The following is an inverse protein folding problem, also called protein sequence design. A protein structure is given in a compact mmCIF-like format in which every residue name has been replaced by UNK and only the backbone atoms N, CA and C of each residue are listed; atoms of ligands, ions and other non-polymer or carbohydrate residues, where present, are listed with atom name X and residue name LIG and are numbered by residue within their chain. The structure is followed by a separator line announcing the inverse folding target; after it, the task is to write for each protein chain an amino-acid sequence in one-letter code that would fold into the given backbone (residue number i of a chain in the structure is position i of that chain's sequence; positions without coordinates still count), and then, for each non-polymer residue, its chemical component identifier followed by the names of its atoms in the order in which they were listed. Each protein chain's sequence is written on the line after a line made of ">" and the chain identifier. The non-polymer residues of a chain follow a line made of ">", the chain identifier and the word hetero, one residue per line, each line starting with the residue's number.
data_IF_858652156556
#
_entry.id   IF_858652156556
#
_cell.length_a   1.000
_cell.length_b   1.000
_cell.length_c   1.000
_cell.angle_alpha   90.00
_cell.angle_beta   90.00
_cell.angle_gamma   90.00
#
_symmetry.space_group_name_H-M   'P 1'
#
loop_
_entity.id
_entity.type
_entity.pdbx_description
1 polymer ?
#
# COMPACT_ATOMS: atom_id res chain seq x y z
N UNK A 1 3.63 -2.01 -15.41
CA UNK A 1 2.99 -3.21 -14.42
C UNK A 1 3.95 -3.58 -13.46
N UNK A 2 3.20 -3.39 -12.24
CA UNK A 2 4.18 -3.43 -10.76
C UNK A 2 3.83 -4.84 -10.30
N UNK A 3 5.10 -5.37 -9.95
CA UNK A 3 5.32 -7.11 -9.44
C UNK A 3 5.32 -6.84 -7.91
N UNK A 4 4.53 -7.31 -6.81
CA UNK A 4 4.33 -7.34 -5.03
C UNK A 4 5.45 -7.82 -5.08
N UNK A 5 5.85 -9.41 -5.14
CA UNK A 5 6.88 -9.25 -4.50
C UNK A 5 8.07 -8.15 -4.94
N UNK A 6 8.71 -7.62 -5.97
CA UNK A 6 9.68 -6.55 -6.25
C UNK A 6 9.06 -4.99 -6.10
N UNK A 7 7.82 -5.40 -5.91
CA UNK A 7 7.50 -3.99 -5.45
C UNK A 7 7.89 -3.17 -4.13
N UNK A 8 7.92 -2.01 -3.90
CA UNK A 8 7.66 -0.90 -2.65
C UNK A 8 7.63 -1.99 -1.32
N UNK A 9 6.29 -2.34 -0.98
CA UNK A 9 5.57 -2.68 0.15
C UNK A 9 6.35 -4.20 0.44
N UNK A 10 5.99 -5.19 -0.56
CA UNK A 10 6.89 -6.08 -0.89
C UNK A 10 8.09 -6.35 -0.60
N UNK A 11 9.05 -5.68 -1.14
CA UNK A 11 10.50 -5.74 -1.16
C UNK A 11 10.71 -5.28 0.29
N UNK A 12 10.35 -4.35 1.43
CA UNK A 12 10.68 -4.58 2.28
C UNK A 12 10.10 -4.69 3.40
N UNK A 13 8.79 -5.21 3.27
CA UNK A 13 8.33 -6.81 4.02
C UNK A 13 9.18 -8.19 4.21
N UNK A 14 9.50 -8.61 3.12
CA UNK A 14 10.74 -9.28 2.67
C UNK A 14 11.88 -8.96 3.56
N UNK A 15 12.81 -8.18 3.52
CA UNK A 15 13.75 -7.19 4.67
C UNK A 15 13.35 -7.39 5.98
N UNK A 16 12.14 -7.01 6.46
CA UNK A 16 11.89 -7.35 7.83
C UNK A 16 11.66 -8.75 8.46
N UNK A 17 11.31 -9.46 7.80
CA UNK A 17 11.26 -10.66 7.49
C UNK A 17 12.72 -11.72 7.62
N UNK A 18 13.29 -11.25 6.61
CA UNK A 18 14.39 -11.95 6.63
C UNK A 18 15.97 -11.17 7.72
N UNK A 19 15.35 -10.09 8.70
CA UNK A 19 15.46 -9.63 10.09
C UNK A 19 15.29 -10.51 10.65
N UNK A 20 13.79 -10.60 11.13
CA UNK A 20 13.68 -11.58 12.12
C UNK A 20 14.31 -13.05 12.18
N UNK A 21 14.69 -13.13 10.97
CA UNK A 21 15.56 -14.65 10.94
C UNK A 21 14.49 -15.68 10.61
N UNK A 22 13.98 -15.43 9.11
CA UNK A 22 12.67 -16.27 8.50
C UNK A 22 13.49 -16.60 7.42
N UNK A 23 13.60 -17.41 6.62
CA UNK A 23 13.81 -17.81 5.00
C UNK A 23 12.56 -16.88 4.27
N UNK A 24 13.13 -16.27 3.10
CA UNK A 24 12.08 -15.80 2.17
C UNK A 24 11.75 -16.49 0.72
N UNK A 25 10.97 -16.88 0.32
CA UNK A 25 10.85 -17.57 -1.01
C UNK A 25 10.41 -16.89 -1.61
N UNK A 26 10.77 -15.51 -2.87
CA UNK A 26 10.02 -14.94 -3.57
C UNK A 26 8.83 -15.45 -4.69
N UNK A 27 7.91 -14.95 -4.70
CA UNK A 27 7.27 -15.83 -6.05
C UNK A 27 7.03 -14.23 -6.91
N UNK A 28 7.91 -14.06 -8.39
CA UNK A 28 7.78 -12.99 -9.03
C UNK A 28 7.74 -13.24 -10.63
N UNK A 29 7.30 -12.74 -11.59
CA UNK A 29 7.53 -12.64 -12.87
C UNK A 29 8.74 -12.33 -13.47
N UNK A 30 9.59 -11.54 -12.77
CA UNK A 30 11.16 -11.22 -13.62
C UNK A 30 11.63 -11.56 -12.21
N UNK A 31 12.83 -12.32 -12.85
CA UNK A 31 13.66 -12.78 -11.24
C UNK A 31 15.03 -11.86 -12.05
N UNK A 32 15.53 -11.49 -12.90
CA UNK A 32 15.81 -10.01 -12.86
C UNK A 32 15.93 -8.70 -12.09
N UNK A 33 14.46 -8.59 -11.60
CA UNK A 33 14.60 -7.29 -10.57
C UNK A 33 14.48 -7.29 -9.47
N UNK A 34 14.59 -9.04 -8.77
CA UNK A 34 14.80 -8.69 -7.35
C UNK A 34 16.50 -8.74 -6.97
N UNK A 35 16.97 -9.04 -8.59
CA UNK A 35 18.63 -8.72 -7.98
C UNK A 35 19.16 -7.26 -7.91
N UNK A 36 18.50 -6.58 -8.82
CA UNK A 36 18.39 -5.18 -9.03
C UNK A 36 17.41 -4.42 -7.83
N UNK A 37 16.95 -4.65 -7.24
CA UNK A 37 16.19 -3.43 -6.17
C UNK A 37 16.01 -4.16 -4.88
N UNK A 38 15.43 -5.57 -4.72
CA UNK A 38 15.17 -6.23 -3.37
C UNK A 38 16.55 -6.98 -2.57
N UNK A 39 17.65 -7.66 -3.54
CA UNK A 39 19.39 -8.03 -3.14
C UNK A 39 19.85 -6.38 -2.36
N UNK A 40 19.39 -5.51 -2.80
CA UNK A 40 20.48 -3.79 -2.32
C UNK A 40 19.64 -3.95 -0.96
N UNK A 41 18.55 -4.03 -0.85
CA UNK A 41 18.13 -4.12 0.76
C UNK A 41 19.33 -5.48 1.45
N UNK A 42 20.29 -5.64 1.20
CA UNK A 42 20.69 -7.10 1.88
C UNK A 42 19.74 -8.41 2.17
N UNK A 43 18.65 -8.33 1.18
CA UNK A 43 18.06 -9.80 2.05
C UNK A 43 18.46 -10.43 0.69
N UNK A 44 18.86 -12.16 1.00
CA UNK A 44 18.88 -12.98 -0.06
C UNK A 44 17.62 -13.39 -0.99
N UNK A 45 17.89 -13.42 -2.19
CA UNK A 45 16.88 -13.30 -3.22
C UNK A 45 17.92 -14.93 -4.38
N UNK A 46 17.96 -16.04 -3.46
CA UNK A 46 18.23 -17.19 -4.33
C UNK A 46 17.51 -17.98 -4.38
N UNK A 47 16.44 -17.91 -3.12
CA UNK A 47 14.75 -19.02 -3.40
C UNK A 47 13.70 -18.01 -4.16
N UNK A 48 13.66 -18.17 -5.05
CA UNK A 48 12.48 -17.94 -5.86
C UNK A 48 11.35 -18.90 -6.86
N UNK A 49 10.35 -18.02 -7.11
CA UNK A 49 9.51 -19.48 -8.19
C UNK A 49 8.95 -18.13 -9.11
N UNK A 50 9.13 -18.90 -10.62
CA UNK A 50 8.57 -17.76 -11.31
C UNK A 50 7.81 -18.07 -12.15
N UNK A 51 6.65 -17.49 -11.58
CA UNK A 51 4.91 -17.39 -11.54
C UNK A 51 4.22 -16.06 -11.63
N UNK A 52 2.81 -16.33 -12.33
CA UNK A 52 1.86 -14.88 -12.66
C UNK A 52 0.85 -15.51 -11.11
N UNK A 53 0.48 -14.64 -10.31
CA UNK A 53 0.03 -15.00 -9.77
C UNK A 53 -2.02 -15.47 -10.21
N UNK A 54 -2.13 -15.23 -11.65
CA UNK A 54 -3.08 -15.42 -12.34
C UNK A 54 -3.45 -16.61 -12.29
N UNK A 55 -1.74 -17.38 -12.01
CA UNK A 55 -2.21 -19.47 -12.40
C UNK A 55 -1.99 -19.46 -11.71
N UNK A 56 -3.36 -20.70 -11.26
CA UNK A 56 -3.07 -21.17 -10.02
C UNK A 56 -2.48 -22.26 -9.82
N UNK A 57 -1.42 -23.28 -10.76
CA UNK A 57 -0.62 -24.61 -10.81
C UNK A 57 0.42 -23.94 -10.50
N UNK A 58 1.07 -22.56 -10.97
CA UNK A 58 2.32 -22.26 -10.25
C UNK A 58 2.82 -21.61 -9.11
N UNK A 59 1.41 -20.88 -8.36
CA UNK A 59 1.66 -19.99 -7.63
C UNK A 59 1.46 -21.47 -6.53
N UNK A 60 0.87 -22.61 -6.95
CA UNK A 60 0.65 -23.57 -5.77
C UNK A 60 2.34 -24.94 -5.58
N UNK A 61 2.67 -24.36 -6.76
CA UNK A 61 4.09 -24.94 -6.90
C UNK A 61 4.99 -24.25 -5.90
N UNK A 62 4.67 -22.71 -5.94
CA UNK A 62 5.70 -21.88 -5.25
C UNK A 62 5.20 -21.62 -3.55
N UNK A 63 3.80 -21.99 -3.51
CA UNK A 63 3.87 -22.30 -1.85
C UNK A 63 4.25 -23.81 -1.11
N UNK A 64 4.12 -24.61 -2.12
CA UNK A 64 4.98 -26.12 -1.32
C UNK A 64 6.32 -25.85 -0.63
N UNK A 65 6.11 -26.20 0.59
CA UNK A 65 7.16 -26.06 1.18
C UNK A 65 7.37 -24.89 2.39
N UNK A 66 6.54 -23.98 1.98
CA UNK A 66 6.37 -22.81 2.88
C UNK A 66 5.51 -22.54 4.21
N UNK A 67 5.92 -22.47 4.94
CA UNK A 67 4.60 -22.05 5.96
C UNK A 67 3.69 -21.03 6.48
N UNK A 68 4.55 -19.96 6.15
CA UNK A 68 3.03 -19.11 5.79
C UNK A 68 3.46 -18.11 4.36
N UNK A 69 2.40 -17.09 4.24
CA UNK A 69 2.49 -16.47 3.12
C UNK A 69 2.42 -15.16 3.49
N UNK A 70 2.77 -13.86 2.84
CA UNK A 70 2.41 -12.95 2.39
C UNK A 70 2.01 -12.23 1.45
N UNK A 71 0.73 -11.91 1.14
CA UNK A 71 0.30 -11.73 -0.08
C UNK A 71 -0.24 -10.06 -0.32
N UNK A 72 1.03 -9.14 -0.76
CA UNK A 72 0.99 -7.76 -1.31
C UNK A 72 1.14 -7.53 -2.43
N UNK A 73 1.02 -8.18 -3.17
CA UNK A 73 0.69 -8.38 -4.75
C UNK A 73 -1.11 -7.60 -5.40
N UNK A 74 -0.50 -6.37 -6.06
CA UNK A 74 -2.00 -6.05 -6.72
C UNK A 74 -1.19 -5.39 -7.78
N UNK A 75 -1.94 -5.11 -8.93
CA UNK A 75 -1.89 -4.59 -10.07
C UNK A 75 -2.30 -3.41 -9.67
N UNK A 76 -2.14 -1.93 -10.03
CA UNK A 76 -2.10 -0.61 -9.55
C UNK A 76 -2.79 0.03 -10.95
N UNK A 77 -3.33 0.35 -11.62
CA UNK A 77 -4.09 1.15 -12.46
C UNK A 77 -4.83 2.10 -12.90
N UNK A 78 -3.85 3.64 -12.61
CA UNK A 78 -4.37 4.52 -12.71
C UNK A 78 -5.73 5.35 -14.15
N UNK A 79 -5.64 3.91 -15.28
CA UNK A 79 -6.37 4.20 -17.02
C UNK A 79 -7.34 4.09 -16.06
N UNK A 80 -8.60 4.65 -16.68
CA UNK A 80 -9.65 3.32 -16.73
C UNK A 80 -10.39 2.47 -17.20
N UNK A 81 -9.79 2.07 -18.09
CA UNK A 81 -9.67 1.02 -19.51
C UNK A 81 -9.00 0.28 -18.99
N UNK A 82 -7.90 0.19 -17.93
CA UNK A 82 -7.70 -1.20 -17.50
C UNK A 82 -8.15 -2.00 -16.34
N UNK A 83 -9.51 -0.50 -15.37
CA UNK A 83 -9.82 -0.99 -14.43
C UNK A 83 -10.52 -2.85 -14.21
N UNK A 84 -11.09 -3.32 -15.35
CA UNK A 84 -11.67 -4.26 -15.70
C UNK A 84 -10.84 -5.49 -15.00
N UNK A 85 -9.62 -5.06 -16.48
CA UNK A 85 -8.19 -5.86 -15.94
C UNK A 85 -7.52 -5.92 -14.52
N UNK A 86 -7.46 -5.24 -14.30
CA UNK A 86 -7.08 -4.73 -12.46
C UNK A 86 -7.78 -5.58 -11.95
N UNK A 87 -8.95 -5.42 -11.74
CA UNK A 87 -10.34 -6.25 -10.98
C UNK A 87 -10.15 -7.78 -10.97
N UNK A 88 -10.36 -8.30 -12.44
CA UNK A 88 -10.04 -9.65 -12.50
C UNK A 88 -8.80 -10.24 -11.75
N UNK A 89 -7.27 -9.35 -12.27
CA UNK A 89 -6.15 -10.16 -12.26
C UNK A 89 -5.55 -9.73 -10.69
N UNK A 90 -5.98 -8.80 -9.91
CA UNK A 90 -6.09 -8.87 -8.36
C UNK A 90 -7.05 -10.05 -7.80
N UNK A 91 -8.14 -10.02 -8.08
CA UNK A 91 -9.23 -11.35 -7.21
C UNK A 91 -8.39 -12.53 -7.72
N UNK A 92 -8.23 -12.88 -8.91
CA UNK A 92 -7.43 -14.04 -9.33
C UNK A 92 -6.33 -14.17 -8.67
N UNK A 93 -5.35 -13.21 -8.42
CA UNK A 93 -4.09 -13.50 -7.69
C UNK A 93 -4.35 -13.76 -6.13
N UNK A 94 -5.69 -12.96 -5.48
CA UNK A 94 -5.62 -13.10 -3.91
C UNK A 94 -6.69 -14.32 -3.75
N UNK A 95 -7.57 -15.29 -4.65
CA UNK A 95 -8.29 -16.66 -4.45
C UNK A 95 -6.96 -17.64 -5.21
N UNK A 96 -5.95 -17.30 -5.69
CA UNK A 96 -4.57 -18.65 -5.75
C UNK A 96 -3.93 -18.41 -4.52
N UNK A 97 -3.35 -17.22 -4.05
CA UNK A 97 -2.45 -17.28 -3.29
C UNK A 97 -3.30 -17.63 -1.54
N UNK A 98 -3.90 -16.67 -1.32
CA UNK A 98 -4.63 -16.72 -0.31
C UNK A 98 -5.47 -17.95 -0.04
N UNK A 99 -6.78 -18.47 -1.25
CA UNK A 99 -7.09 -20.02 -1.13
C UNK A 99 -6.61 -21.34 -1.29
N UNK A 100 -5.19 -20.74 -1.74
CA UNK A 100 -4.32 -22.20 -1.52
C UNK A 100 -2.92 -22.42 -0.68
N UNK A 101 -3.15 -21.11 0.36
CA UNK A 101 -2.65 -21.04 1.54
C UNK A 101 -3.41 -21.91 2.67
N UNK A 102 -4.87 -21.30 2.43
CA UNK A 102 -5.64 -22.09 3.53
C UNK A 102 -5.68 -23.50 3.11
N UNK A 103 -6.05 -23.93 1.74
CA UNK A 103 -5.81 -25.21 1.27
C UNK A 103 -4.70 -26.26 1.52
N UNK A 104 -3.71 -25.28 1.73
CA UNK A 104 -2.12 -26.51 2.28
C UNK A 104 -2.00 -26.32 3.90
N UNK A 105 -2.88 -25.43 4.50
CA UNK A 105 -3.13 -25.10 6.00
C UNK A 105 -1.58 -24.29 6.66
N UNK A 106 -1.65 -23.46 5.60
CA UNK A 106 -0.67 -22.33 6.15
C UNK A 106 -0.97 -21.81 7.21
N UNK A 107 -0.08 -21.21 8.28
CA UNK A 107 -0.39 -20.35 9.46
C UNK A 107 1.36 -19.67 9.97
N UNK A 108 0.83 -18.27 9.82
CA UNK A 108 -0.11 -17.31 9.27
C UNK A 108 -0.41 -16.76 7.90
N UNK A 109 -1.27 -16.74 7.49
CA UNK A 109 -1.42 -16.09 6.59
C UNK A 109 -1.72 -14.59 6.38
N UNK A 110 -0.75 -13.73 6.02
CA UNK A 110 -0.78 -12.78 5.82
C UNK A 110 -1.44 -11.92 4.18
N UNK A 111 -2.40 -10.98 4.42
CA UNK A 111 -3.10 -10.46 3.42
C UNK A 111 -2.88 -8.58 3.55
N UNK A 112 -2.43 -8.05 2.57
CA UNK A 112 -1.90 -6.74 2.61
C UNK A 112 -3.21 -6.08 2.06
N UNK A 113 -4.00 -5.51 2.43
CA UNK A 113 -5.33 -5.05 2.09
C UNK A 113 -4.46 -3.68 1.83
N UNK A 114 -5.54 -1.85 1.84
CA UNK A 114 -5.62 -0.84 2.26
C UNK A 114 -6.73 -0.44 2.55
N UNK A 115 -6.13 1.15 3.26
CA UNK A 115 -7.03 2.24 4.00
C UNK A 115 -8.39 2.12 2.81
N UNK A 116 -8.14 2.00 1.78
CA UNK A 116 -9.33 2.63 0.45
C UNK A 116 -10.06 1.49 0.72
N UNK A 117 -9.87 -0.16 1.44
CA UNK A 117 -11.35 -1.11 1.38
C UNK A 117 -12.21 -0.72 2.55
N UNK A 118 -11.57 0.48 3.02
CA UNK A 118 -12.60 0.74 4.57
C UNK A 118 -13.22 2.12 4.24
N UNK A 119 -12.65 3.19 3.76
CA UNK A 119 -13.08 4.09 3.60
C UNK A 119 -14.41 4.74 2.95
N UNK A 120 -15.04 5.35 3.97
CA UNK A 120 -16.05 6.03 3.22
C UNK A 120 -15.83 7.45 3.42
N UNK A 121 -16.89 8.16 2.90
CA UNK A 121 -16.78 9.73 2.98
C UNK A 121 -17.58 10.16 4.38
N UNK A 122 -16.67 11.32 4.87
CA UNK A 122 -16.75 11.55 6.45
C UNK A 122 -16.47 10.90 7.66
N UNK A 123 -16.13 9.87 6.93
CA UNK A 123 -15.39 8.97 8.30
C UNK A 123 -14.34 9.69 8.92
N UNK A 124 -14.55 9.64 10.57
CA UNK A 124 -13.63 10.08 11.45
C UNK A 124 -12.42 9.43 11.72
N UNK A 125 -12.38 8.29 11.61
CA UNK A 125 -11.75 7.17 12.09
C UNK A 125 -11.70 5.86 11.55
N UNK A 126 -10.82 5.60 10.72
CA UNK A 126 -10.39 4.51 10.17
C UNK A 126 -9.63 3.44 11.47
N UNK A 127 -10.45 2.27 11.61
CA UNK A 127 -10.25 1.39 12.37
C UNK A 127 -10.44 -0.30 11.84
N UNK A 128 -10.08 -1.43 11.90
CA UNK A 128 -9.73 -2.54 11.10
C UNK A 128 -11.33 -3.23 11.38
N UNK A 129 -11.85 -2.81 12.19
CA UNK A 129 -13.10 -3.41 12.82
C UNK A 129 -14.25 -2.61 11.42
N UNK A 130 -14.11 -2.23 11.07
CA UNK A 130 -15.26 -1.34 10.37
C UNK A 130 -15.68 -2.04 9.30
N UNK A 131 -16.56 -2.36 8.72
CA UNK A 131 -17.41 -2.87 7.13
C UNK A 131 -16.98 -2.93 6.25
N UNK A 132 -16.37 -3.41 5.40
CA UNK A 132 -16.08 -2.83 3.84
C UNK A 132 -16.83 -2.16 3.16
N UNK A 133 -16.26 -1.21 2.99
CA UNK A 133 -16.58 0.15 2.00
C UNK A 133 -17.52 0.12 0.36
N UNK A 134 -16.62 -0.84 -0.12
CA UNK A 134 -16.89 -0.97 -1.77
C UNK A 134 -16.03 0.10 -2.40
N UNK A 135 -14.93 1.31 -1.98
CA UNK A 135 -14.40 1.94 -2.65
C UNK A 135 -15.16 2.69 -3.53
N UNK A 136 -14.50 3.68 -3.88
CA UNK A 136 -15.16 4.81 -4.77
C UNK A 136 -14.40 5.07 -6.37
N UNK A 137 -13.35 4.39 -6.38
CA UNK A 137 -12.67 4.07 -7.79
C UNK A 137 -12.40 2.81 -7.92
N UNK A 138 -11.67 2.22 -8.96
CA UNK A 138 -11.05 0.73 -9.23
C UNK A 138 -10.72 0.51 -8.51
N UNK A 139 -9.36 1.27 -7.94
CA UNK A 139 -8.63 0.56 -6.98
C UNK A 139 -9.25 0.44 -5.67
N UNK A 140 -10.20 1.15 -5.05
CA UNK A 140 -10.65 1.08 -3.92
C UNK A 140 -11.99 -0.08 -3.97
N UNK A 141 -12.61 -0.30 -5.20
CA UNK A 141 -13.49 -1.65 -5.40
C UNK A 141 -12.47 -2.60 -5.51
N UNK A 142 -10.95 -2.88 -5.85
CA UNK A 142 -10.56 -4.13 -6.06
C UNK A 142 -10.50 -4.71 -4.88
N UNK A 143 -9.73 -3.78 -3.86
CA UNK A 143 -9.57 -3.47 -2.53
C UNK A 143 -10.12 -4.18 -2.11
N UNK A 144 -11.46 -3.43 -1.79
CA UNK A 144 -12.86 -4.01 -1.26
C UNK A 144 -13.45 -5.30 -1.60
N UNK A 145 -13.69 -5.63 -2.75
CA UNK A 145 -13.74 -6.75 -3.81
C UNK A 145 -12.69 -8.13 -2.87
N UNK A 146 -11.58 -8.50 -2.71
CA UNK A 146 -10.58 -8.74 -2.11
C UNK A 146 -10.43 -8.98 -0.49
N UNK A 147 -11.17 -7.73 0.16
CA UNK A 147 -11.21 -7.37 1.53
C UNK A 147 -12.25 -8.23 1.89
N UNK A 148 -13.51 -8.25 1.16
CA UNK A 148 -14.58 -9.40 1.20
C UNK A 148 -14.30 -10.48 1.59
N UNK A 149 -13.36 -11.30 -0.09
CA UNK A 149 -13.19 -12.70 -0.05
C UNK A 149 -12.33 -13.32 1.06
N UNK A 150 -11.18 -12.34 1.60
CA UNK A 150 -10.25 -12.45 2.67
C UNK A 150 -11.27 -12.76 4.32
N UNK A 151 -12.14 -11.45 4.13
CA UNK A 151 -13.18 -11.81 5.42
C UNK A 151 -13.78 -13.37 5.61
N UNK A 152 -13.95 -13.56 4.15
CA UNK A 152 -15.22 -15.06 3.90
C UNK A 152 -14.07 -16.03 4.49
N UNK A 153 -12.53 -15.55 4.48
CA UNK A 153 -11.81 -17.23 4.94
C UNK A 153 -11.85 -16.84 6.54
N UNK A 154 -11.41 -15.68 6.98
CA UNK A 154 -11.44 -15.33 8.06
C UNK A 154 -13.00 -16.46 8.81
N UNK A 155 -13.88 -15.85 8.45
CA UNK A 155 -15.26 -16.50 8.87
C UNK A 155 -15.00 -17.81 9.04
N UNK A 156 -14.45 -18.79 7.95
CA UNK A 156 -14.10 -19.79 7.91
C UNK A 156 -13.32 -20.88 8.24
N UNK A 157 -12.68 -19.98 9.46
CA UNK A 157 -11.83 -20.00 10.17
C UNK A 157 -10.01 -20.19 9.93
N UNK A 158 -9.67 -19.72 8.77
CA UNK A 158 -8.41 -19.52 8.87
C UNK A 158 -7.92 -18.87 9.36
N UNK A 159 -6.70 -18.87 9.33
CA UNK A 159 -5.43 -17.91 10.39
C UNK A 159 -5.13 -16.54 9.28
N UNK A 160 -6.29 -16.22 8.27
CA UNK A 160 -5.81 -14.60 7.41
C UNK A 160 -5.69 -13.52 8.90
N UNK A 161 -4.49 -13.09 8.58
CA UNK A 161 -3.89 -11.45 8.83
C UNK A 161 -4.35 -10.99 7.79
N UNK A 162 -4.63 -9.92 8.64
CA UNK A 162 -5.27 -8.58 7.19
C UNK A 162 -4.86 -6.71 7.87
N UNK A 163 -4.43 -6.86 7.21
CA UNK A 163 -3.55 -5.01 7.45
C UNK A 163 -3.83 -3.98 6.55
N UNK A 164 -3.93 -2.81 6.87
CA UNK A 164 -4.50 -1.62 6.14
C UNK A 164 -3.85 -0.62 6.19
N UNK A 165 -3.00 -0.73 5.45
CA UNK A 165 -1.83 0.60 5.13
C UNK A 165 -2.47 1.64 4.69
N UNK A 166 -1.78 3.06 5.02
CA UNK A 166 -1.88 4.58 4.58
C UNK A 166 -1.57 4.73 3.14
N UNK A 167 -1.22 5.99 2.89
CA UNK A 167 -0.29 6.35 2.22
C UNK A 167 1.28 6.19 2.39
N UNK A 168 2.01 4.68 1.94
CA UNK A 168 3.25 4.58 2.18
C UNK A 168 4.09 4.94 1.53
N UNK A 169 5.25 5.76 2.60
CA UNK A 169 6.14 6.45 2.30
C UNK A 169 7.63 5.82 2.42
N UNK A 170 9.02 6.23 2.30
CA UNK A 170 10.08 5.86 2.80
C UNK A 170 11.05 5.53 1.39
N UNK A 171 12.69 4.79 2.35
CA UNK A 171 13.81 4.70 0.85
C UNK A 171 12.74 3.71 0.46
N UNK A 172 13.16 3.94 -1.16
CA UNK A 172 12.68 3.23 -1.81
C UNK A 172 13.32 1.64 -2.58
N UNK A 173 12.55 0.85 -2.83
CA UNK A 173 13.06 -0.28 -3.34
C UNK A 173 13.84 -0.55 -4.47
N UNK A 174 14.96 0.00 -5.23
CA UNK A 174 15.31 -0.08 -5.99
C UNK A 174 14.68 1.58 -6.96
N UNK A 175 14.31 1.22 -8.02
CA UNK A 175 13.09 2.49 -8.31
C UNK A 175 11.47 2.76 -8.24
N UNK A 176 11.19 1.84 -7.24
CA UNK A 176 9.81 1.68 -6.64
C UNK A 176 9.83 2.50 -5.61
N UNK A 177 9.12 3.22 -5.18
CA UNK A 177 8.54 4.36 -4.63
C UNK A 177 7.43 4.56 -3.88
N UNK A 178 5.93 4.08 -4.78
CA UNK A 178 4.94 3.57 -4.52
C UNK A 178 4.49 5.42 -4.58
N UNK A 179 3.08 4.94 -4.91
CA UNK A 179 2.04 5.93 -5.78
C UNK A 179 1.83 7.53 -4.78
N UNK A 180 2.41 7.18 -3.07
CA UNK A 180 2.35 8.31 -2.40
C UNK A 180 3.42 8.79 -2.53
N UNK A 181 4.91 8.57 -2.81
CA UNK A 181 6.13 8.61 -3.26
C UNK A 181 5.83 9.81 -5.15
N UNK A 182 4.96 8.97 -5.70
CA UNK A 182 5.28 10.32 -6.86
C UNK A 182 4.54 11.23 -6.38
N UNK A 183 3.54 11.38 -5.80
CA UNK A 183 2.91 12.79 -5.11
C UNK A 183 3.48 13.57 -4.52
N UNK A 184 4.51 12.90 -3.84
CA UNK A 184 5.59 13.77 -3.06
C UNK A 184 6.67 14.57 -3.93
N UNK A 185 6.54 13.81 -5.56
CA UNK A 185 7.31 14.61 -6.35
C UNK A 185 6.75 15.36 -7.03
N UNK A 186 5.74 15.12 -7.08
CA UNK A 186 4.94 16.15 -7.90
C UNK A 186 4.86 17.18 -7.24
N UNK A 187 4.49 17.22 -6.06
CA UNK A 187 4.10 18.52 -4.69
C UNK A 187 5.87 19.23 -4.84
N UNK A 188 6.40 18.23 -5.01
CA UNK A 188 8.17 18.92 -5.13
C UNK A 188 8.38 19.69 -6.29
N UNK A 189 7.87 19.43 -7.49
CA UNK A 189 7.72 20.29 -8.74
C UNK A 189 7.25 21.14 -8.82
N UNK A 190 5.80 21.14 -8.31
CA UNK A 190 4.92 22.26 -8.63
C UNK A 190 5.12 23.32 -7.19
N UNK A 191 6.02 22.86 -6.41
CA UNK A 191 6.31 24.00 -5.18
C UNK A 191 4.81 24.50 -4.37
N UNK A 192 3.57 23.72 -4.30
CA UNK A 192 2.48 23.75 -4.65
C UNK A 192 1.42 22.78 -3.97
N UNK A 193 0.99 22.65 -2.98
CA UNK A 193 -0.24 21.79 -2.15
C UNK A 193 -1.54 22.06 -1.65
N UNK A 194 -2.19 22.49 -2.91
CA UNK A 194 -3.90 22.75 -2.61
C UNK A 194 -4.80 21.82 -1.49
N UNK A 195 -5.25 22.56 -1.15
CA UNK A 195 -6.26 21.90 0.03
C UNK A 195 -6.27 22.63 1.53
N UNK A 196 -7.52 23.22 1.50
CA UNK A 196 -7.93 23.68 3.06
C UNK A 196 -8.14 23.03 4.10
N UNK A 197 -8.84 21.76 3.76
CA UNK A 197 -9.18 20.93 5.08
C UNK A 197 -8.27 19.14 4.72
N UNK A 198 -7.42 19.20 3.93
CA UNK A 198 -7.34 17.92 2.95
C UNK A 198 -6.35 17.92 4.03
N UNK A 199 -5.63 16.40 4.12
CA UNK A 199 -4.02 15.78 4.94
C UNK A 199 -3.72 14.28 4.02
N UNK A 200 -3.09 14.14 4.19
CA UNK A 200 -2.36 12.99 4.01
C UNK A 200 -2.42 12.05 5.52
N UNK A 201 -2.72 10.47 4.93
CA UNK A 201 -2.53 9.76 5.86
C UNK A 201 -0.97 8.53 5.58
N UNK A 202 0.15 8.97 6.31
CA UNK A 202 1.34 9.22 6.24
C UNK A 202 1.84 7.47 6.78
N UNK A 203 2.60 6.99 6.44
CA UNK A 203 3.37 5.57 7.34
C UNK A 203 4.33 5.28 6.85
N UNK A 204 5.55 4.90 7.44
CA UNK A 204 6.95 4.51 6.71
C UNK A 204 6.64 2.64 6.35
N UNK A 205 7.21 2.82 5.51
CA UNK A 205 7.03 1.62 4.42
C UNK A 205 7.85 0.23 5.70
N UNK A 206 9.17 0.68 6.50
CA UNK A 206 9.44 0.16 7.58
C UNK A 206 8.68 -0.50 8.75
N UNK A 207 7.61 0.20 9.13
CA UNK A 207 7.03 0.00 10.41
C UNK A 207 5.84 -0.79 9.93
N UNK A 208 4.98 -0.78 8.22
CA UNK A 208 4.69 -1.55 7.45
C UNK A 208 5.33 -2.91 7.20
N UNK A 209 6.33 -3.14 7.20
CA UNK A 209 7.04 -3.76 7.18
C UNK A 209 6.98 -5.01 8.67
N UNK A 210 7.19 -4.04 9.50
CA UNK A 210 7.80 -4.16 10.93
C UNK A 210 6.27 -5.05 11.50
N UNK A 211 5.32 -4.53 11.04
CA UNK A 211 4.10 -5.07 11.31
C UNK A 211 3.92 -6.56 10.52
N UNK A 212 3.51 -6.40 9.67
CA UNK A 212 3.84 -7.74 8.79
C UNK A 212 4.78 -8.99 8.87
N UNK A 213 5.97 -8.51 9.72
CA UNK A 213 6.79 -9.47 10.00
C UNK A 213 6.31 -9.90 11.63
N UNK A 214 5.91 -8.94 12.79
CA UNK A 214 5.17 -9.45 13.84
C UNK A 214 4.19 -10.21 13.45
N UNK A 215 3.35 -10.56 12.35
CA UNK A 215 2.45 -11.25 12.08
C UNK A 215 2.62 -12.77 11.85
N UNK A 216 3.81 -13.20 11.70
CA UNK A 216 4.12 -13.83 11.01
C UNK A 216 4.32 -14.88 12.66
N UNK A 217 4.29 -14.92 13.39
CA UNK A 217 3.91 -16.06 14.59
C UNK A 217 2.38 -17.02 14.37
N UNK A 218 2.69 -18.22 14.50
CA UNK A 218 1.82 -19.05 14.09
C UNK A 218 0.74 -19.48 15.15
N UNK A 219 -0.67 -19.68 15.00
CA UNK A 219 -1.79 -19.81 16.02
C UNK A 219 -2.35 -18.44 16.63
N UNK A 220 -2.11 -17.65 16.22
CA UNK A 220 -2.72 -16.23 16.51
C UNK A 220 -3.36 -15.60 16.25
N UNK A 221 -3.76 -16.12 14.61
CA UNK A 221 -4.71 -15.31 13.79
C UNK A 221 -5.80 -16.13 13.88
N UNK A 222 -7.20 -15.41 13.26
CA UNK A 222 -7.05 -14.37 12.31
C UNK A 222 -7.18 -13.37 12.99
N UNK A 223 -6.48 -12.14 12.67
CA UNK A 223 -6.55 -10.63 13.29
C UNK A 223 -7.00 -9.29 12.09
N UNK A 224 -6.85 -8.39 12.19
CA UNK A 224 -6.85 -7.20 11.49
C UNK A 224 -6.14 -5.86 11.94
N UNK A 225 -5.59 -5.29 11.41
CA UNK A 225 -4.61 -4.33 11.97
C UNK A 225 -4.77 -2.94 10.91
N UNK A 226 -4.67 -2.02 11.25
CA UNK A 226 -5.13 -0.52 10.90
C UNK A 226 -3.05 -0.39 10.93
N UNK A 227 -2.81 0.66 9.75
CA UNK A 227 -1.57 0.70 9.81
C UNK A 227 -1.42 2.25 9.10
N UNK A 228 -2.13 2.88 9.67
CA UNK A 228 -1.92 4.48 9.08
C UNK A 228 -0.81 5.36 9.14
N UNK A 229 -0.43 5.12 10.17
CA UNK A 229 0.30 5.83 10.75
C UNK A 229 -0.05 7.43 10.94
N UNK A 230 0.49 8.74 10.72
CA UNK A 230 -0.07 9.94 10.90
C UNK A 230 -0.50 10.50 9.65
N UNK A 231 -1.62 11.26 10.35
CA UNK A 231 -2.67 12.18 9.61
C UNK A 231 -1.58 13.29 9.22
N UNK A 232 -1.84 14.28 8.27
CA UNK A 232 -0.73 15.47 8.41
C UNK A 232 -1.54 16.03 7.53
N UNK A 233 -1.75 16.97 8.03
CA UNK A 233 -2.90 18.42 7.16
C UNK A 233 -1.99 18.98 6.17
N UNK A 234 -2.22 19.61 4.97
CA UNK A 234 -1.38 20.16 4.30
C UNK A 234 -0.71 21.32 4.25
N UNK A 235 -1.09 22.25 5.59
CA UNK A 235 -0.15 23.41 5.64
C UNK A 235 1.08 22.57 6.31
N UNK A 236 0.59 21.45 7.24
CA UNK A 236 1.91 20.74 7.52
C UNK A 236 3.21 19.84 7.08
N UNK A 237 2.41 19.14 5.98
CA UNK A 237 2.99 18.71 4.92
C UNK A 237 3.55 19.67 4.13
N UNK A 238 2.97 20.83 3.56
CA UNK A 238 4.09 21.76 3.10
C UNK A 238 5.03 21.90 3.60
N UNK A 239 5.42 22.78 5.06
CA UNK A 239 6.20 23.04 6.20
C UNK A 239 7.00 21.68 6.10
N UNK A 240 6.70 20.58 6.25
CA UNK A 240 7.88 19.20 6.59
C UNK A 240 8.31 19.51 5.19
N UNK A 241 7.42 19.35 3.66
CA UNK A 241 8.99 19.08 2.28
C UNK A 241 9.47 20.18 2.39
N UNK A 242 9.36 21.89 2.78
CA UNK A 242 10.06 22.64 2.87
C UNK A 242 10.79 22.66 3.33
N UNK A 243 11.23 22.04 4.46
CA UNK A 243 12.01 21.94 5.29
C UNK A 243 13.10 21.20 4.85
N UNK A 244 12.99 20.28 4.74
CA UNK A 244 13.38 18.81 4.05
C UNK A 244 14.00 19.03 2.90
N UNK A 245 13.31 19.62 1.79
CA UNK A 245 13.38 19.81 0.49
C UNK A 245 14.79 21.46 0.67
N UNK A 246 14.85 21.80 1.35
CA UNK A 246 15.45 23.35 1.42
C UNK A 246 15.09 24.22 0.26
N UNK A 247 13.77 24.02 0.05
CA UNK A 247 12.87 24.78 -0.53
C UNK A 247 11.68 25.69 0.00
N UNK A 248 10.54 26.72 -0.74
CA UNK A 248 9.44 27.18 -0.17
C UNK A 248 8.54 26.73 -0.71
N UNK A 249 7.44 25.84 -0.08
CA UNK A 249 6.37 25.05 -0.44
C UNK A 249 5.17 25.74 0.03
N UNK A 250 4.36 25.95 -0.90
CA UNK A 250 3.07 27.02 -0.56
C UNK A 250 1.88 25.84 -0.42
N UNK A 251 1.25 26.09 0.82
CA UNK A 251 0.27 25.67 0.86
C UNK A 251 -1.11 26.40 0.51
N UNK A 252 -1.71 25.63 -0.26
CA UNK A 252 -2.85 27.27 -0.87
C UNK A 252 -4.33 26.55 -0.24
N UNK A 253 -4.93 27.53 0.24
CA UNK A 253 -6.31 26.99 1.04
C UNK A 253 -7.17 26.83 0.12
N UNK A 254 -7.35 26.06 -1.18
CA UNK A 254 -8.60 25.81 -1.59
C UNK A 254 -9.56 24.69 -1.21
N UNK A 255 -10.65 25.68 -1.33
CA UNK A 255 -12.04 24.73 -0.73
C UNK A 255 -11.90 23.30 -0.88
N UNK A 256 -12.09 22.78 -0.11
CA UNK A 256 -12.21 20.97 -0.35
C UNK A 256 -13.27 20.60 -1.58
N UNK A 257 -14.39 21.15 -1.51
CA UNK A 257 -15.82 21.33 -2.15
C UNK A 257 -15.31 21.53 -3.93
N UNK A 258 -14.14 22.59 -3.90
CA UNK A 258 -13.75 23.23 -5.22
C UNK A 258 -12.72 22.17 -5.75
N UNK A 259 -11.69 21.41 -4.82
CA UNK A 259 -10.84 20.25 -5.40
C UNK A 259 -11.69 18.93 -5.54
N UNK A 260 -12.70 18.50 -5.15
CA UNK A 260 -13.56 17.61 -5.57
C UNK A 260 -14.62 18.15 -6.86
N UNK A 261 -15.12 18.92 -7.50
CA UNK A 261 -15.65 19.36 -8.52
C UNK A 261 -14.73 19.43 -9.41
N UNK A 262 -13.37 19.87 -9.41
CA UNK A 262 -12.10 19.89 -10.07
C UNK A 262 -11.94 18.52 -10.95
N UNK A 263 -12.36 17.34 -9.37
CA UNK A 263 -11.35 15.96 -9.42
C UNK A 263 -12.64 15.55 -10.42
N UNK A 264 -13.92 16.04 -10.19
CA UNK A 264 -15.03 15.28 -11.12
C UNK A 264 -15.06 15.74 -13.08
N UNK A 265 -14.52 16.94 -12.69
CA UNK A 265 -14.19 17.55 -13.93
C UNK A 265 -13.24 16.73 -15.03
N UNK A 266 -11.86 16.77 -14.22
CA UNK A 266 -11.26 16.07 -14.61
C UNK A 266 -11.54 14.83 -15.08
N UNK A 267 -11.95 13.64 -14.49
CA UNK A 267 -12.36 12.60 -14.96
C UNK A 267 -12.98 12.53 -16.08
N UNK A 268 -14.04 13.36 -16.36
CA UNK A 268 -14.93 13.78 -17.56
C UNK A 268 -13.83 14.49 -18.49
N UNK A 269 -13.10 15.03 -18.68
CA UNK A 269 -12.34 15.51 -19.65
C UNK A 269 -10.88 14.40 -19.74
N UNK A 270 -10.67 13.84 -18.88
CA UNK A 270 -9.85 11.92 -18.86
C UNK A 270 -9.46 11.74 -20.41
N UNK A 271 -10.89 11.20 -20.66
CA UNK A 271 -10.43 10.17 -22.17
C UNK A 271 -9.86 11.23 -23.29
N UNK A 272 -9.74 12.52 -23.55
CA UNK A 272 -9.12 13.24 -23.94
C UNK A 272 -8.30 14.34 -23.72
N UNK A 273 -7.67 14.18 -22.56
CA UNK A 273 -6.17 14.11 -21.73
C UNK A 273 -4.78 13.45 -22.54
N UNK A 274 -3.53 13.96 -22.93
CA UNK A 274 -2.93 13.05 -23.58
C UNK A 274 -2.02 12.43 -22.16
N UNK A 275 -2.62 12.70 -20.92
CA UNK A 275 -1.89 12.24 -19.38
C UNK A 275 -3.06 12.17 -18.45
N UNK A 276 -2.11 10.60 -17.86
CA UNK A 276 -3.14 10.59 -16.62
C UNK A 276 -3.18 11.36 -15.39
N UNK A 277 -4.02 11.72 -14.53
CA UNK A 277 -3.78 12.33 -13.46
C UNK A 277 -4.21 11.65 -12.04
N UNK A 278 -3.53 12.36 -10.84
CA UNK A 278 -4.16 11.72 -9.72
C UNK A 278 -5.37 12.67 -9.61
N UNK A 279 -5.31 13.49 -9.74
CA UNK A 279 -6.70 14.24 -9.16
C UNK A 279 -8.26 14.33 -9.99
N UNK A 280 -8.52 12.90 -9.62
CA UNK A 280 -9.19 12.25 -9.97
C UNK A 280 -10.25 12.62 -8.50
N UNK A 281 -12.06 12.03 -9.02
CA UNK A 281 -13.39 12.20 -8.02
C UNK A 281 -12.51 12.09 -6.93
N UNK A 282 -12.70 10.44 -7.01
CA UNK A 282 -12.00 9.78 -5.77
C UNK A 282 -11.02 10.40 -5.32
N UNK A 283 -9.51 10.24 -5.94
CA UNK A 283 -8.72 10.75 -5.34
C UNK A 283 -8.74 12.15 -4.50
N UNK A 284 -9.45 13.13 -5.04
CA UNK A 284 -9.75 14.14 -4.27
C UNK A 284 -10.48 14.00 -2.85
N UNK A 285 -11.41 12.98 -3.16
CA UNK A 285 -12.53 12.29 -2.08
C UNK A 285 -11.77 11.66 -0.86
N UNK A 286 -10.92 11.21 -1.42
CA UNK A 286 -9.70 10.62 -0.18
C UNK A 286 -8.84 11.82 0.23
N UNK A 287 -8.83 12.62 -0.31
CA UNK A 287 -7.62 13.78 -0.23
C UNK A 287 -8.46 14.66 0.56
N UNK A 288 -9.69 14.94 0.51
CA UNK A 288 -10.48 15.86 1.39
C UNK A 288 -10.79 15.57 2.34
N UNK A 289 -10.88 14.53 2.62
CA UNK A 289 -11.62 13.61 3.77
C UNK A 289 -10.90 12.44 4.18
N UNK A 290 -9.78 12.30 4.17
CA UNK A 290 -8.62 11.50 5.07
C UNK A 290 -9.52 11.59 6.56
N UNK A 291 -9.48 10.55 6.83
CA UNK A 291 -9.61 10.15 8.05
C UNK A 291 -8.01 10.26 9.41
N UNK A 292 -8.16 10.08 10.34
CA UNK A 292 -7.52 9.57 11.49
C UNK A 292 -7.15 8.15 11.28
N UNK A 293 -6.44 7.42 11.92
CA UNK A 293 -6.06 5.75 11.95
C UNK A 293 -5.72 5.45 13.37
N UNK A 294 -6.59 4.82 13.94
CA UNK A 294 -6.88 4.05 14.86
C UNK A 294 -5.61 2.52 14.83
N UNK A 295 -4.16 2.70 14.89
CA UNK A 295 -3.27 1.98 15.22
C UNK A 295 -3.00 1.45 16.39
N UNK A 296 -3.66 1.94 17.48
CA UNK A 296 -3.42 0.98 18.72
C UNK A 296 -3.44 0.02 19.27
N UNK A 297 -4.20 -0.91 17.97
CA UNK A 297 -4.51 -2.53 18.68
C UNK A 297 -2.89 -2.66 18.11
N UNK A 298 -2.22 -2.45 17.21
CA UNK A 298 -1.39 -2.60 16.69
C UNK A 298 0.09 -2.32 17.05
N UNK A 299 0.02 -1.37 18.27
CA UNK A 299 0.99 -0.62 18.80
C UNK A 299 1.43 -2.00 19.92
N UNK A 300 -0.14 -1.94 20.86
CA UNK A 300 0.28 -2.32 22.17
C UNK A 300 -0.03 -3.89 22.17
N UNK A 301 -0.79 -4.70 21.00
CA UNK A 301 -0.44 -6.16 20.55
C UNK A 301 0.75 -6.75 20.15
N UNK A 302 1.60 -5.53 19.44
CA UNK A 302 2.13 -6.28 18.78
C UNK A 302 4.09 -5.44 18.77
N UNK A 303 3.54 -4.17 19.80
CA UNK A 303 4.82 -3.26 20.08
C UNK A 303 5.48 -2.68 18.73
N UNK A 304 4.48 -2.32 17.30
CA UNK A 304 4.69 -1.62 16.83
C UNK A 304 4.79 -0.12 16.96
N UNK A 305 5.76 0.33 16.69
CA UNK A 305 6.34 2.09 16.98
C UNK A 305 6.33 2.56 15.82
N UNK A 306 5.93 3.43 14.88
CA UNK A 306 5.29 4.21 14.02
C UNK A 306 6.12 5.32 14.06
N UNK A 307 7.17 5.81 13.31
CA UNK A 307 8.15 6.76 12.93
C UNK A 307 7.56 8.20 12.57
N UNK A 308 8.47 8.95 12.78
CA UNK A 308 8.04 10.07 12.91
C UNK A 308 7.53 10.73 11.39
N UNK A 309 6.79 11.25 10.90
CA UNK A 309 6.38 11.15 9.44
C UNK A 309 7.46 12.53 8.73
N UNK A 310 7.89 13.21 9.36
CA UNK A 310 8.80 14.11 9.28
C UNK A 310 10.04 13.08 8.75
N UNK A 311 10.66 11.88 9.21
CA UNK A 311 11.98 11.16 8.85
C UNK A 311 11.74 11.05 7.89
N UNK A 312 9.99 9.52 7.98
CA UNK A 312 9.58 9.23 6.65
C UNK A 312 9.49 9.78 5.50
N UNK A 313 9.29 11.59 5.52
CA UNK A 313 9.42 12.25 4.25
C UNK A 313 10.55 12.53 3.60
N UNK A 314 11.56 12.80 5.01
CA UNK A 314 13.06 13.27 4.70
C UNK A 314 13.83 12.12 3.84
N UNK A 315 13.45 10.93 4.34
CA UNK A 315 14.22 9.56 3.63
C UNK A 315 13.34 9.46 2.01
N UNK A 316 12.74 9.76 1.59
CA UNK A 316 11.28 9.78 0.70
C UNK A 316 11.94 10.95 -0.15
N UNK A 317 11.94 12.17 0.36
CA UNK A 317 12.61 13.81 -0.21
C UNK A 317 14.71 13.25 -1.13
N UNK A 318 15.32 12.67 -0.15
CA UNK A 318 16.62 12.51 -0.04
C UNK A 318 16.69 11.36 -0.98
N UNK A 319 16.17 10.15 -1.39
CA UNK A 319 16.07 8.78 -2.08
C UNK A 319 15.38 9.70 -3.77
N UNK A 320 14.46 10.43 -3.61
CA UNK A 320 13.83 10.85 -5.06
C UNK A 320 14.99 11.79 -5.71
N UNK A 321 15.67 12.90 -4.77
CA UNK A 321 16.61 13.69 -5.01
C UNK A 321 18.11 12.84 -5.80
N UNK A 322 18.22 11.68 -5.27
CA UNK A 322 19.27 10.27 -5.82
C UNK A 322 19.20 10.08 -7.37
N UNK A 323 17.75 10.18 -7.42
CA UNK A 323 17.30 8.94 -9.09
C UNK A 323 17.43 10.34 -10.15
N UNK A 324 17.79 11.53 -9.67
CA UNK A 324 17.42 12.75 -10.07
C UNK A 324 18.86 13.10 -10.95
N UNK A 325 19.73 12.74 -10.32
CA UNK A 325 21.16 12.84 -11.01
C UNK A 325 21.70 11.86 -11.37
#
# INVERSE_FOLDING_TARGET
>A
MQNATTGFVGGWTAKAIADAGHSVRFLVRNPARLKTSVAKLGVDVSDFAVADISDRDSVREALNGCDAVVHSAALVATDPRETSRMLSTNMAGAQNVLGQAVELGMDPIVHVSSFTALFRPNLATLSADLPVAGGTDGYGQSKAQIEIYARGLQDAGAPVNITYPGMVLGPPVGDQFGEAGEGVRSALWMHVIPGRGAAWLIVDVRDVAALHAALLESGRGPRRYTAGGHRIPVPELAKILGEVAGTTMLAVPVPDSALRVAGSVLDQAGPYLPFNTPFTAAGMQYYTQMPESDDSPSEKELGITYRDPRDTVADTVTALRGLGS
#
